data_IF_462746489909
#
_entry.id   IF_462746489909
#
_cell.length_a   1.000
_cell.length_b   1.000
_cell.length_c   1.000
_cell.angle_alpha   90.00
_cell.angle_beta   90.00
_cell.angle_gamma   90.00
#
_symmetry.space_group_name_H-M   'P 1'
#
loop_
_entity.id
_entity.type
_entity.pdbx_description
1 polymer ?
#
# COMPACT_ATOMS: atom_id res chain seq x y z
N UNK A 1 -8.17 -8.96 -15.57
CA UNK A 1 -8.70 -9.88 -14.52
C UNK A 1 -9.23 -9.11 -13.47
N UNK A 2 -10.11 -8.90 -12.23
CA UNK A 2 -10.29 -8.30 -11.17
C UNK A 2 -10.18 -9.14 -10.05
N UNK A 3 -10.08 -10.66 -9.88
CA UNK A 3 -9.37 -11.29 -9.19
C UNK A 3 -7.88 -10.84 -8.53
N UNK A 4 -7.09 -9.81 -8.92
CA UNK A 4 -5.56 -9.98 -8.49
C UNK A 4 -6.15 -8.45 -7.54
N UNK A 5 -7.29 -7.56 -7.44
CA UNK A 5 -7.28 -6.60 -6.61
C UNK A 5 -7.74 -6.91 -5.82
N UNK A 6 -9.22 -7.54 -5.55
CA UNK A 6 -9.55 -8.30 -4.34
C UNK A 6 -8.57 -8.59 -3.15
N UNK A 7 -7.38 -9.79 -3.85
CA UNK A 7 -6.90 -10.18 -2.90
C UNK A 7 -5.53 -9.33 -2.40
N UNK A 8 -5.16 -8.64 -3.56
CA UNK A 8 -4.24 -7.57 -3.18
C UNK A 8 -4.87 -6.35 -2.01
N UNK A 9 -6.32 -5.65 -1.94
CA UNK A 9 -6.85 -5.19 -1.24
C UNK A 9 -6.75 -5.81 -0.22
N UNK A 10 -7.44 -7.23 -0.12
CA UNK A 10 -7.40 -8.05 1.70
C UNK A 10 -5.67 -8.50 2.46
N UNK A 11 -4.76 -8.32 1.56
CA UNK A 11 -3.40 -8.43 1.72
C UNK A 11 -2.65 -6.77 2.70
N UNK A 12 -3.09 -5.88 1.96
CA UNK A 12 -2.97 -4.50 2.34
C UNK A 12 -4.11 -4.11 3.34
N UNK A 13 -5.08 -4.68 3.52
CA UNK A 13 -5.93 -4.32 5.08
C UNK A 13 -5.06 -4.82 5.93
N UNK A 14 -4.79 -6.09 5.74
CA UNK A 14 -4.12 -7.36 6.82
C UNK A 14 -3.08 -6.59 7.37
N UNK A 15 -2.18 -5.96 6.29
CA UNK A 15 -0.67 -5.42 7.04
C UNK A 15 -1.18 -4.66 7.34
N UNK A 16 -2.07 -3.39 7.40
CA UNK A 16 -2.53 -2.38 7.83
C UNK A 16 -2.72 -2.51 9.81
N UNK A 17 -3.72 -3.58 9.30
CA UNK A 17 -3.84 -4.43 10.61
C UNK A 17 -2.78 -4.85 11.33
N UNK A 18 -1.97 -5.60 11.16
CA UNK A 18 -0.77 -6.09 11.93
C UNK A 18 0.08 -4.66 12.60
N UNK A 19 0.25 -3.78 11.57
CA UNK A 19 1.16 -2.64 12.19
C UNK A 19 0.34 -2.06 12.88
N UNK A 20 -0.97 -1.97 13.27
CA UNK A 20 -2.14 -0.92 14.07
C UNK A 20 -2.02 -1.97 15.27
N UNK A 21 -1.94 -3.25 15.17
CA UNK A 21 -2.11 -3.94 16.69
C UNK A 21 -0.30 -4.54 17.04
N UNK A 22 0.42 -4.11 16.49
CA UNK A 22 1.86 -3.84 17.19
C UNK A 22 1.87 -3.24 18.23
N UNK A 23 2.89 -3.66 19.51
CA UNK A 23 2.96 -3.44 20.85
C UNK A 23 3.86 -2.25 20.65
N UNK A 24 3.45 -1.02 21.66
CA UNK A 24 3.34 0.54 21.79
C UNK A 24 4.89 0.47 21.92
N UNK A 25 5.86 0.01 21.93
CA UNK A 25 7.14 0.28 21.88
C UNK A 25 7.47 0.39 20.21
N UNK A 26 6.93 -0.94 19.32
CA UNK A 26 7.18 -1.77 18.12
C UNK A 26 6.78 -0.55 16.99
N UNK A 27 5.43 -0.39 17.25
CA UNK A 27 4.65 0.71 16.42
C UNK A 27 5.05 1.88 15.88
N UNK A 28 5.66 2.55 16.39
CA UNK A 28 6.30 4.03 16.24
C UNK A 28 7.00 4.01 15.15
N UNK A 29 7.80 2.50 15.13
CA UNK A 29 9.04 2.32 13.98
C UNK A 29 8.51 1.61 12.55
N UNK A 30 7.74 0.97 13.14
CA UNK A 30 6.79 0.43 12.01
C UNK A 30 5.81 1.78 10.99
N UNK A 31 5.23 2.90 11.85
CA UNK A 31 4.36 3.63 11.21
C UNK A 31 5.53 4.63 10.63
N UNK A 32 6.55 4.84 11.20
CA UNK A 32 7.88 5.45 10.46
C UNK A 32 8.16 4.82 8.89
N UNK A 33 8.45 3.18 9.48
CA UNK A 33 8.69 2.95 7.93
C UNK A 33 7.21 2.52 6.79
N UNK A 34 6.29 2.36 7.26
CA UNK A 34 5.14 2.55 6.63
C UNK A 34 4.90 4.23 5.58
N UNK A 35 5.74 5.10 6.63
CA UNK A 35 6.07 6.87 5.87
C UNK A 35 6.90 6.66 5.04
N UNK A 36 7.80 6.16 4.95
CA UNK A 36 9.17 6.47 4.17
C UNK A 36 8.48 5.40 2.66
N UNK A 37 7.61 4.17 2.78
CA UNK A 37 7.61 3.71 1.45
C UNK A 37 6.42 4.38 0.79
N UNK A 38 5.37 5.02 1.45
CA UNK A 38 4.18 6.20 1.19
C UNK A 38 5.17 7.26 0.21
N UNK A 39 6.12 7.88 1.12
CA UNK A 39 6.93 9.17 -0.29
C UNK A 39 7.30 8.73 -1.17
N UNK A 40 7.90 7.00 -1.58
CA UNK A 40 8.66 6.65 -2.25
C UNK A 40 7.10 6.24 -3.66
N UNK A 41 6.24 5.76 -2.81
CA UNK A 41 5.05 5.47 -4.18
C UNK A 41 4.40 6.92 -4.61
N UNK A 42 4.51 7.76 -3.58
CA UNK A 42 4.29 9.18 -4.77
C UNK A 42 5.19 9.69 -5.37
N UNK A 43 6.41 9.43 -5.00
CA UNK A 43 7.46 9.94 -6.27
C UNK A 43 7.62 8.90 -7.15
N UNK A 44 6.65 7.89 -7.19
CA UNK A 44 7.34 6.86 -8.64
C UNK A 44 5.72 6.69 -9.03
N UNK A 45 4.59 6.76 -8.73
CA UNK A 45 3.15 7.01 -9.24
C UNK A 45 2.67 8.16 -9.66
N UNK A 46 3.27 9.66 -8.84
CA UNK A 46 3.21 10.98 -9.56
C UNK A 46 1.98 11.27 -10.17
N UNK A 47 1.37 11.74 -8.97
CA UNK A 47 -0.08 12.36 -10.13
C UNK A 47 -1.27 11.85 -10.01
N UNK A 48 -2.19 11.95 -10.84
CA UNK A 48 -3.80 11.25 -10.31
C UNK A 48 -3.85 9.71 -10.91
N UNK A 49 -3.98 8.65 -10.08
CA UNK A 49 -3.68 7.23 -10.33
C UNK A 49 -5.07 6.43 -9.90
N UNK A 50 -5.24 5.48 -10.31
CA UNK A 50 -6.61 4.45 -10.16
C UNK A 50 -6.01 3.25 -9.21
N UNK A 51 -7.00 2.72 -8.52
CA UNK A 51 -6.66 1.59 -7.88
C UNK A 51 -6.05 0.33 -8.90
N UNK A 52 -6.35 -0.07 -10.00
CA UNK A 52 -5.98 -0.76 -11.05
C UNK A 52 -4.27 -0.29 -11.16
N UNK A 53 -3.68 0.84 -11.60
CA UNK A 53 -2.82 1.13 -11.78
C UNK A 53 -1.75 0.54 -10.54
N UNK A 54 -2.25 1.05 -9.02
CA UNK A 54 -1.54 0.57 -8.04
C UNK A 54 -1.20 -0.95 -7.78
N UNK A 55 -2.62 -1.71 -8.36
CA UNK A 55 -2.16 -3.24 -8.16
C UNK A 55 -1.17 -3.84 -9.16
N UNK A 56 -1.53 -3.28 -10.31
CA UNK A 56 -0.42 -3.59 -11.50
C UNK A 56 1.03 -3.32 -10.78
N UNK A 57 1.25 -1.90 -9.91
CA UNK A 57 2.38 -1.72 -9.77
C UNK A 57 2.99 -3.10 -8.41
N UNK A 58 1.82 -3.42 -7.51
CA UNK A 58 2.08 -3.80 -6.39
C UNK A 58 2.79 -5.93 -7.00
N UNK A 59 1.84 -6.10 -8.33
CA UNK A 59 2.21 -7.02 -8.75
C UNK A 59 3.37 -7.16 -9.44
N UNK A 60 3.73 -6.26 -10.05
CA UNK A 60 4.96 -6.24 -11.33
C UNK A 60 6.24 -6.59 -10.32
N UNK A 61 6.45 -5.16 -9.20
CA UNK A 61 7.63 -5.23 -8.21
C UNK A 61 7.40 -4.27 -7.34
N UNK A 62 7.53 -4.92 -6.52
CA UNK A 62 8.04 -4.38 -5.05
C UNK A 62 8.70 -4.27 -4.48
N UNK A 63 10.04 -5.04 -4.68
CA UNK A 63 10.98 -5.07 -4.19
C UNK A 63 11.62 -3.86 -3.07
N UNK A 64 11.56 -3.04 -4.42
CA UNK A 64 12.04 -1.30 -3.99
C UNK A 64 11.19 -1.07 -2.44
N UNK A 65 10.15 -1.18 -2.47
CA UNK A 65 8.90 -1.24 -1.25
C UNK A 65 9.57 -2.21 -0.23
N UNK A 66 9.74 -3.03 -0.34
CA UNK A 66 10.76 -3.83 0.77
C UNK A 66 11.79 -3.51 1.10
N UNK A 67 12.75 -3.00 0.05
CA UNK A 67 14.34 -2.56 0.59
C UNK A 67 13.96 -1.66 1.45
N UNK A 68 13.13 -0.26 0.97
CA UNK A 68 12.86 1.26 2.03
C UNK A 68 11.89 0.26 2.99
N UNK A 69 11.45 -0.22 4.01
CA UNK A 69 10.99 -0.68 4.75
C UNK A 69 11.97 -1.73 5.42
N UNK A 70 12.86 -2.53 4.95
CA UNK A 70 14.01 -3.01 5.72
C UNK A 70 14.92 -1.84 5.84
N UNK A 71 15.62 -1.48 5.13
CA UNK A 71 16.35 -0.03 5.77
C UNK A 71 15.79 0.93 6.74
N UNK A 72 14.23 1.09 7.20
CA UNK A 72 14.04 1.34 8.32
C UNK A 72 13.93 0.76 9.54
N UNK A 73 13.31 -0.66 9.30
CA UNK A 73 13.09 -1.65 10.45
C UNK A 73 13.69 -3.15 9.55
N UNK A 74 14.97 -3.61 10.17
CA UNK A 74 15.47 -4.94 9.88
C UNK A 74 14.21 -6.10 10.38
N UNK A 75 13.98 -6.92 9.38
CA UNK A 75 13.19 -8.05 10.20
C UNK A 75 12.44 -8.09 9.00
N UNK A 76 11.28 -8.82 9.74
CA UNK A 76 10.18 -9.96 8.81
C UNK A 76 9.00 -8.96 8.44
N UNK A 77 8.95 -7.64 9.04
CA UNK A 77 7.87 -6.87 9.32
C UNK A 77 7.71 -6.27 7.70
N UNK A 78 8.77 -6.34 7.00
CA UNK A 78 8.87 -5.87 5.76
C UNK A 78 7.37 -5.85 5.17
N UNK A 79 6.46 -6.86 4.64
CA UNK A 79 5.53 -7.10 3.91
C UNK A 79 4.55 -6.56 4.76
N UNK A 80 4.14 -6.06 5.75
CA UNK A 80 3.78 -5.87 6.48
C UNK A 80 3.36 -4.42 6.23
N UNK A 81 4.87 -3.66 6.17
CA UNK A 81 4.87 -2.10 6.08
C UNK A 81 4.81 -1.65 4.96
N UNK A 82 4.75 -2.59 3.69
CA UNK A 82 4.61 -2.06 2.05
C UNK A 82 2.81 -2.47 2.18
N UNK A 83 2.61 -3.77 2.68
CA UNK A 83 0.78 -3.85 2.57
C UNK A 83 0.19 -3.00 3.19
N UNK A 84 0.47 -1.64 4.34
CA UNK A 84 0.13 -1.05 4.91
C UNK A 84 -0.04 0.70 4.20
N UNK A 85 1.50 0.57 3.54
CA UNK A 85 1.49 1.35 2.76
C UNK A 85 0.64 1.22 1.57
N UNK A 86 0.84 0.18 0.65
CA UNK A 86 -0.09 0.35 -0.43
C UNK A 86 -2.09 0.55 0.45
N UNK A 87 -2.62 0.10 1.47
CA UNK A 87 -3.66 0.34 1.69
C UNK A 87 -3.95 1.82 1.97
N UNK A 88 -2.83 2.44 2.47
CA UNK A 88 -2.85 3.98 2.88
C UNK A 88 -2.81 4.36 1.52
N UNK A 89 -2.51 4.37 0.72
CA UNK A 89 -2.16 5.06 -0.86
C UNK A 89 -3.29 4.69 -1.72
N UNK A 90 -3.76 3.69 -1.59
CA UNK A 90 -5.01 3.15 -2.54
C UNK A 90 -6.20 4.12 -2.25
N UNK A 91 -6.09 4.78 -0.76
CA UNK A 91 -7.37 5.57 -0.33
C UNK A 91 -7.18 6.59 -0.69
N UNK A 92 -6.06 7.07 -1.44
CA UNK A 92 -5.73 8.53 -2.24
C UNK A 92 -6.09 8.25 -3.67
N UNK A 93 -6.16 6.96 -4.20
CA UNK A 93 -7.08 6.85 -5.28
C UNK A 93 -8.03 7.59 -6.18
N UNK A 94 -8.14 7.95 -7.00
CA UNK A 94 -9.19 8.57 -7.75
C UNK A 94 -10.72 7.84 -7.91
N UNK A 95 -10.64 6.94 -7.84
CA UNK A 95 -11.55 5.80 -8.10
C UNK A 95 -11.63 5.10 -6.61
N UNK A 96 -11.25 5.37 -5.86
CA UNK A 96 -11.75 4.79 -4.39
C UNK A 96 -12.55 5.73 -3.43
N UNK A 97 -13.46 5.92 -3.42
CA UNK A 97 -14.34 6.90 -2.70
C UNK A 97 -14.70 5.91 -1.29
N UNK A 98 -13.92 6.19 0.21
CA UNK A 98 -14.07 5.08 1.07
C UNK A 98 -14.09 4.24 1.49
N UNK A 99 -13.43 3.19 0.49
CA UNK A 99 -13.73 1.67 0.55
C UNK A 99 -14.49 0.65 -0.68
N UNK A 100 -15.22 1.66 -1.59
CA UNK A 100 -15.50 1.05 -2.54
C UNK A 100 -14.78 1.50 -3.85
N UNK A 101 -14.69 0.57 -5.03
CA UNK A 101 -14.07 1.03 -6.50
C UNK A 101 -15.27 1.62 -6.70
N UNK A 102 -15.18 3.22 -7.10
CA UNK A 102 -15.97 3.72 -8.18
C UNK A 102 -15.67 3.54 -9.47
N UNK A 103 -16.20 2.84 -9.88
CA UNK A 103 -16.21 2.33 -11.55
C UNK A 103 -16.44 3.65 -11.67
N UNK A 104 -15.67 4.46 -12.71
CA UNK A 104 -16.30 5.85 -13.68
C UNK A 104 -16.06 5.01 -15.11
N UNK A 105 -17.50 3.83 -15.07
CA UNK A 105 -18.25 3.95 -16.16
C UNK A 105 -18.53 5.28 -17.15
N UNK A 106 -17.28 5.28 -17.81
CA UNK A 106 -17.15 6.69 -19.04
C UNK A 106 -16.02 7.69 -19.29
N UNK A 107 -15.24 6.89 -19.98
CA UNK A 107 -14.77 8.08 -21.13
C UNK A 107 -14.60 7.45 -22.46
N UNK A 108 -16.24 7.26 -23.32
CA UNK A 108 -16.01 7.53 -24.44
C UNK A 108 -15.81 8.24 -25.12
#
# INVERSE_FOLDING_TARGET
>A
MPYGLENAMFQWEEGERRVAESDAGRRPRLEHAVRAVLDELRRRLGGEFGVDELTELYGRDTEWASDVARAEVPGTEASWIVDAAFWRYAREAYDFAGGRLHRSLDRG
#
